data_IF_721484312829
#
_entry.id   IF_721484312829
#
_cell.length_a   1.000
_cell.length_b   1.000
_cell.length_c   1.000
_cell.angle_alpha   90.00
_cell.angle_beta   90.00
_cell.angle_gamma   90.00
#
_symmetry.space_group_name_H-M   'P 1'
#
loop_
_entity.id
_entity.type
_entity.pdbx_description
1 polymer ?
#
# COMPACT_ATOMS: atom_id res chain seq x y z
N UNK A 1 -3.35 11.86 -16.80
CA UNK A 1 -4.05 11.07 -16.33
C UNK A 1 -3.68 9.50 -15.55
N UNK A 2 -3.07 8.80 -16.89
CA UNK A 2 -2.69 7.59 -16.72
C UNK A 2 -1.33 7.48 -16.04
N UNK A 3 -0.30 8.38 -16.15
CA UNK A 3 1.11 8.29 -15.37
C UNK A 3 1.07 8.03 -13.52
N UNK A 4 0.18 8.38 -12.86
CA UNK A 4 -0.11 8.71 -11.85
C UNK A 4 -0.83 7.50 -11.24
N UNK A 5 -1.73 6.75 -11.82
CA UNK A 5 -2.13 5.54 -11.83
C UNK A 5 -1.09 4.21 -11.83
N UNK A 6 -0.52 4.36 -13.02
CA UNK A 6 0.55 3.57 -12.92
C UNK A 6 1.81 3.70 -11.83
N UNK A 7 2.16 4.71 -11.49
CA UNK A 7 3.31 4.46 -10.47
C UNK A 7 2.80 4.49 -9.02
N UNK A 8 1.37 4.73 -9.33
CA UNK A 8 0.41 3.95 -7.60
C UNK A 8 0.77 2.61 -7.79
N UNK A 9 0.25 1.73 -8.71
CA UNK A 9 0.06 0.35 -9.36
C UNK A 9 1.51 -0.21 -8.63
N UNK A 10 2.58 0.30 -9.84
CA UNK A 10 3.84 -0.12 -9.12
C UNK A 10 4.25 -0.23 -7.80
N UNK A 11 3.90 0.91 -6.92
CA UNK A 11 4.15 1.02 -5.44
C UNK A 11 3.33 0.01 -4.45
N UNK A 12 1.82 0.02 -4.91
CA UNK A 12 0.90 -0.60 -4.27
C UNK A 12 1.49 -2.58 -4.14
N UNK A 13 2.11 -2.77 -5.59
CA UNK A 13 2.27 -4.36 -5.79
C UNK A 13 3.43 -4.67 -5.16
N UNK A 14 4.59 -3.48 -5.18
CA UNK A 14 5.84 -4.14 -4.76
C UNK A 14 5.63 -3.97 -3.34
N UNK A 15 5.44 -2.76 -2.51
CA UNK A 15 5.23 -2.77 -1.01
C UNK A 15 4.17 -3.58 -0.57
N UNK A 16 3.50 -4.16 -1.11
CA UNK A 16 2.26 -5.48 -0.70
C UNK A 16 3.41 -6.89 -0.51
N UNK A 17 3.53 -6.70 -2.00
CA UNK A 17 4.58 -8.07 -2.76
C UNK A 17 5.62 -8.88 -1.45
N UNK A 18 6.43 -7.17 -1.52
CA UNK A 18 7.92 -7.88 -0.72
C UNK A 18 7.45 -7.84 0.66
N UNK A 19 6.28 -6.89 1.45
CA UNK A 19 6.63 -7.82 2.85
C UNK A 19 5.47 -8.97 2.76
N UNK A 20 4.38 -9.22 1.88
CA UNK A 20 3.90 -9.95 2.24
C UNK A 20 5.20 -11.57 1.98
N UNK A 21 5.97 -11.51 1.29
CA UNK A 21 6.40 -12.91 0.55
C UNK A 21 8.08 -12.57 1.40
N UNK A 22 8.17 -11.84 1.98
CA UNK A 22 9.53 -11.84 3.56
C UNK A 22 9.12 -12.21 4.49
N UNK A 23 8.35 -11.89 5.17
CA UNK A 23 7.15 -12.13 6.44
C UNK A 23 7.03 -13.66 6.39
N UNK A 24 5.90 -14.41 5.45
CA UNK A 24 5.85 -15.23 4.98
C UNK A 24 7.15 -15.93 5.11
N UNK A 25 8.07 -15.72 4.01
CA UNK A 25 9.11 -16.58 3.83
C UNK A 25 10.08 -17.11 5.12
N UNK A 26 9.92 -15.83 6.17
CA UNK A 26 10.75 -15.93 7.41
C UNK A 26 9.98 -17.05 8.40
N UNK A 27 8.61 -16.53 8.27
CA UNK A 27 7.54 -17.98 9.02
C UNK A 27 7.81 -19.29 8.14
N UNK A 28 7.86 -19.00 7.45
CA UNK A 28 8.14 -20.53 6.71
C UNK A 28 9.57 -21.15 7.08
N UNK A 29 10.63 -20.43 7.02
CA UNK A 29 11.95 -20.97 7.35
C UNK A 29 11.66 -21.23 8.83
N UNK A 30 10.98 -20.97 9.68
CA UNK A 30 10.78 -20.89 11.00
C UNK A 30 11.84 -19.52 12.17
N UNK A 31 12.66 -18.83 11.04
CA UNK A 31 13.19 -17.52 11.65
C UNK A 31 12.13 -16.97 12.47
N UNK A 32 11.00 -16.76 12.35
CA UNK A 32 10.25 -15.76 13.31
C UNK A 32 10.07 -16.47 14.82
N UNK A 33 9.84 -17.80 14.94
CA UNK A 33 9.93 -18.24 16.51
C UNK A 33 11.09 -17.94 16.87
N UNK A 34 12.61 -17.98 16.25
CA UNK A 34 13.67 -17.76 17.11
C UNK A 34 13.96 -16.08 17.41
N UNK A 35 13.20 -15.40 16.65
CA UNK A 35 12.94 -14.23 16.99
C UNK A 35 11.79 -13.46 17.78
N UNK A 36 10.69 -14.26 18.14
CA UNK A 36 10.36 -13.98 19.13
C UNK A 36 10.73 -14.59 20.64
N UNK A 37 11.61 -15.58 20.39
CA UNK A 37 12.34 -16.14 21.66
C UNK A 37 13.25 -14.97 22.19
N UNK A 38 13.69 -14.26 21.47
CA UNK A 38 14.75 -13.00 21.58
C UNK A 38 13.56 -11.95 22.19
N UNK A 39 14.24 -10.97 23.50
CA UNK A 39 13.45 -10.04 24.05
C UNK A 39 13.18 -9.01 23.17
N UNK A 40 13.40 -9.06 21.64
CA UNK A 40 12.89 -7.88 20.62
C UNK A 40 11.65 -7.22 21.01
N UNK A 41 11.29 -6.09 20.66
CA UNK A 41 10.02 -5.37 20.60
C UNK A 41 9.54 -5.63 19.36
N UNK A 42 8.15 -6.14 19.45
CA UNK A 42 7.11 -6.11 18.53
C UNK A 42 7.45 -5.08 17.58
N UNK A 43 7.76 -3.91 18.02
CA UNK A 43 7.37 -2.89 17.47
C UNK A 43 8.84 -2.33 16.28
N UNK A 44 9.69 -2.98 16.41
CA UNK A 44 11.00 -3.19 16.00
C UNK A 44 10.70 -4.26 15.08
N UNK A 45 10.18 -5.23 15.11
CA UNK A 45 10.42 -6.04 14.10
C UNK A 45 9.33 -5.80 13.35
N UNK A 46 7.97 -5.25 13.15
CA UNK A 46 7.51 -4.72 12.40
C UNK A 46 7.80 -3.37 11.25
N UNK A 47 8.29 -2.66 12.01
CA UNK A 47 8.88 -1.56 11.60
C UNK A 47 10.32 -1.80 10.58
N UNK A 48 10.86 -2.95 11.29
CA UNK A 48 12.07 -3.02 10.26
C UNK A 48 11.35 -4.21 8.94
N UNK A 49 10.27 -4.81 8.82
CA UNK A 49 10.01 -5.11 7.76
C UNK A 49 9.16 -4.41 7.19
N UNK A 50 8.24 -3.57 7.95
CA UNK A 50 7.86 -2.03 6.87
C UNK A 50 8.64 -1.28 6.30
N UNK A 51 9.40 -0.64 7.34
CA UNK A 51 10.60 0.02 6.61
C UNK A 51 11.22 -0.68 4.85
N UNK A 52 11.84 -1.70 5.28
CA UNK A 52 12.14 -2.22 3.95
C UNK A 52 11.05 -2.51 2.28
N UNK A 53 9.70 -2.87 3.10
CA UNK A 53 8.82 -3.25 1.75
C UNK A 53 8.30 -1.63 1.54
N UNK A 54 8.75 -0.76 2.74
CA UNK A 54 8.45 0.83 1.90
C UNK A 54 9.67 0.97 0.89
N UNK A 55 10.61 1.12 1.32
CA UNK A 55 12.17 1.68 0.67
C UNK A 55 12.00 0.94 -0.69
N UNK A 56 11.42 -0.23 -0.87
CA UNK A 56 11.47 -0.96 -2.06
C UNK A 56 10.16 -0.78 -2.97
N UNK A 57 8.83 -0.42 -1.95
CA UNK A 57 8.45 0.39 -3.04
C UNK A 57 8.28 2.04 -3.46
N UNK A 58 8.85 2.66 -2.88
CA UNK A 58 9.72 3.97 -3.05
C UNK A 58 10.65 3.74 -4.21
N UNK A 59 11.58 3.09 -4.31
CA UNK A 59 12.16 2.70 -4.94
C UNK A 59 11.80 2.14 -6.63
N UNK A 60 11.05 1.41 -6.49
CA UNK A 60 10.68 1.06 -7.78
C UNK A 60 9.54 2.41 -8.20
N UNK A 61 8.62 3.09 -7.29
CA UNK A 61 7.59 4.20 -7.90
C UNK A 61 8.25 5.07 -8.06
N UNK A 62 10.02 5.67 -7.80
CA UNK A 62 10.59 6.73 -8.13
C UNK A 62 10.99 6.39 -9.40
N UNK A 63 11.80 5.10 -9.64
CA UNK A 63 12.23 4.56 -11.19
C UNK A 63 11.07 4.46 -12.28
N UNK A 64 9.68 4.27 -11.79
CA UNK A 64 8.72 4.54 -12.62
C UNK A 64 8.59 6.04 -12.94
N UNK A 65 8.42 6.77 -11.74
CA UNK A 65 8.05 7.86 -11.87
C UNK A 65 9.03 8.81 -13.03
N UNK A 66 10.54 8.52 -12.80
CA UNK A 66 11.67 9.13 -13.44
C UNK A 66 11.46 8.53 -15.11
N UNK A 67 11.80 7.62 -15.34
CA UNK A 67 10.95 6.98 -16.73
C UNK A 67 9.79 8.12 -17.15
N UNK A 68 8.49 8.09 -16.69
CA UNK A 68 7.49 8.44 -17.07
C UNK A 68 7.73 10.19 -17.08
N UNK A 69 8.71 10.75 -16.47
CA UNK A 69 8.79 12.01 -16.40
C UNK A 69 9.70 12.20 -18.06
N UNK A 70 10.82 11.29 -18.49
CA UNK A 70 11.20 10.83 -19.75
C UNK A 70 10.41 11.48 -20.84
N UNK A 71 9.10 10.66 -20.79
CA UNK A 71 7.95 10.68 -22.05
C UNK A 71 6.49 11.48 -22.10
N UNK A 72 6.88 12.20 -20.88
CA UNK A 72 5.70 13.63 -20.01
C UNK A 72 6.59 13.96 -19.25
N UNK A 73 5.95 15.73 -20.13
CA UNK A 73 6.08 17.19 -19.17
C UNK A 73 5.69 17.17 -17.84
N UNK A 74 5.75 16.45 -16.96
CA UNK A 74 5.11 16.43 -15.64
C UNK A 74 5.46 17.62 -14.68
N UNK A 75 5.11 19.30 -14.94
CA UNK A 75 5.30 20.05 -13.98
C UNK A 75 4.60 19.45 -12.79
N UNK A 76 5.55 18.89 -11.68
CA UNK A 76 5.11 18.78 -10.47
C UNK A 76 4.65 20.05 -9.33
N UNK A 77 3.29 20.60 -9.33
CA UNK A 77 3.04 22.07 -8.54
C UNK A 77 3.35 21.67 -7.13
N UNK A 78 2.58 20.33 -6.81
CA UNK A 78 3.21 19.76 -5.15
C UNK A 78 3.86 18.67 -4.88
N UNK A 79 5.30 18.84 -4.95
CA UNK A 79 6.05 17.90 -4.84
C UNK A 79 5.88 17.34 -2.84
N UNK A 80 6.14 18.24 -1.94
CA UNK A 80 5.88 17.14 -0.66
C UNK A 80 4.50 16.75 -0.73
N UNK A 81 3.16 16.88 -1.23
CA UNK A 81 1.92 16.10 -1.52
C UNK A 81 2.05 14.78 -2.15
N UNK A 82 2.62 14.83 -2.85
CA UNK A 82 3.30 13.59 -3.74
C UNK A 82 4.18 12.71 -3.12
N UNK A 83 5.06 12.89 -2.39
CA UNK A 83 6.47 12.42 -1.37
C UNK A 83 4.94 11.57 -0.43
N UNK A 84 4.75 12.32 0.50
CA UNK A 84 3.48 12.24 1.51
C UNK A 84 2.91 10.88 1.08
N UNK A 85 1.52 11.57 0.00
CA UNK A 85 1.04 10.51 -0.31
C UNK A 85 1.43 9.22 -0.41
N UNK A 86 2.36 9.33 -1.43
CA UNK A 86 3.98 7.94 -1.66
C UNK A 86 3.89 6.93 -0.62
N UNK A 87 4.65 7.79 0.45
CA UNK A 87 5.24 7.25 1.49
C UNK A 87 3.78 6.89 2.48
N UNK A 88 3.09 7.40 2.94
CA UNK A 88 1.60 6.83 3.53
C UNK A 88 1.13 5.70 2.59
N UNK A 89 1.09 5.61 1.14
CA UNK A 89 0.10 4.57 0.59
C UNK A 89 1.32 3.70 0.48
N UNK A 90 2.44 3.43 0.34
CA UNK A 90 3.38 2.31 1.12
C UNK A 90 3.39 1.96 2.20
N UNK A 91 3.15 2.71 2.72
CA UNK A 91 3.16 1.65 4.57
C UNK A 91 1.71 1.04 4.20
N UNK A 92 0.78 1.71 4.53
CA UNK A 92 -0.66 1.61 4.19
C UNK A 92 -0.57 -0.16 3.37
N UNK A 93 -0.48 -0.69 2.07
CA UNK A 93 0.06 -1.85 1.53
C UNK A 93 1.03 -2.33 2.19
N UNK A 94 2.07 -2.29 2.99
CA UNK A 94 3.13 -2.55 3.17
C UNK A 94 2.11 -3.25 4.48
N UNK A 95 1.59 -2.78 5.67
CA UNK A 95 1.21 -3.10 6.35
C UNK A 95 -0.16 -4.32 6.42
N UNK A 96 -0.83 -4.27 5.08
CA UNK A 96 -2.11 -4.64 4.58
C UNK A 96 -1.53 -6.21 4.34
N UNK A 97 -0.28 -6.13 3.80
CA UNK A 97 0.76 -7.20 3.60
C UNK A 97 1.04 -8.15 4.60
N UNK A 98 2.20 -7.29 5.54
CA UNK A 98 2.13 -7.78 6.64
C UNK A 98 0.82 -9.16 7.26
N UNK A 99 -0.14 -8.30 7.40
CA UNK A 99 -1.47 -8.70 7.83
C UNK A 99 -2.06 -10.19 7.24
N UNK A 100 -1.96 -9.94 5.91
CA UNK A 100 -2.19 -11.34 5.12
C UNK A 100 -0.89 -12.61 5.02
N UNK A 101 0.36 -11.77 5.75
CA UNK A 101 1.24 -13.19 5.07
C UNK A 101 1.55 -13.45 6.99
N UNK A 102 0.62 -12.72 8.18
CA UNK A 102 0.46 -13.56 9.58
C UNK A 102 -0.48 -14.41 8.91
N UNK A 103 -1.69 -14.94 8.65
CA UNK A 103 -2.77 -15.38 8.17
C UNK A 103 -2.74 -16.42 7.35
N UNK A 104 -1.51 -15.96 5.92
CA UNK A 104 -1.51 -17.32 5.10
C UNK A 104 -1.11 -17.94 5.75
N UNK A 105 -0.96 -19.67 5.59
CA UNK A 105 -0.52 -21.37 5.91
C UNK A 105 0.13 -21.75 4.28
N UNK A 106 -0.13 -20.94 3.16
CA UNK A 106 0.53 -21.23 1.75
C UNK A 106 0.58 -20.03 1.45
N UNK A 107 1.67 -20.57 0.22
CA UNK A 107 2.15 -19.32 -0.52
C UNK A 107 1.58 -19.04 -1.41
N UNK A 108 0.28 -19.81 -2.36
CA UNK A 108 -0.94 -19.33 -2.75
C UNK A 108 -1.90 -18.50 -1.98
N UNK A 109 -2.42 -18.92 -0.54
CA UNK A 109 -2.91 -17.39 -0.19
C UNK A 109 -2.02 -15.91 0.42
N UNK A 110 -0.86 -16.18 0.20
CA UNK A 110 -0.37 -14.86 -0.08
C UNK A 110 -0.38 -14.38 -1.34
N UNK A 111 -0.41 -15.07 -2.35
CA UNK A 111 -0.29 -14.53 -3.85
C UNK A 111 -2.08 -14.50 -4.28
N UNK A 112 -3.15 -14.76 -3.63
CA UNK A 112 -4.51 -14.85 -4.20
C UNK A 112 -5.25 -13.59 -3.78
N UNK A 113 -4.28 -12.74 -2.59
CA UNK A 113 -5.22 -11.40 -2.17
C UNK A 113 -4.55 -10.40 -2.69
N UNK A 114 -3.89 -10.31 -3.92
CA UNK A 114 -3.33 -9.51 -4.47
C UNK A 114 -3.53 -9.24 -5.76
N UNK A 115 -3.81 -11.24 -6.14
CA UNK A 115 -4.76 -10.67 -7.25
C UNK A 115 -6.34 -10.86 -7.56
N UNK A 116 -7.16 -11.24 -6.66
CA UNK A 116 -8.38 -11.30 -6.41
C UNK A 116 -9.02 -9.97 -5.57
N UNK A 117 -8.53 -9.49 -4.63
CA UNK A 117 -9.11 -8.36 -4.25
C UNK A 117 -8.55 -7.05 -4.62
N UNK A 118 -6.71 -7.03 -4.29
CA UNK A 118 -6.18 -5.81 -4.26
C UNK A 118 -6.18 -5.29 -5.92
N UNK A 119 -5.72 -6.12 -7.04
CA UNK A 119 -6.00 -5.36 -8.29
C UNK A 119 -7.19 -5.17 -8.85
N UNK A 120 -8.46 -5.76 -9.13
CA UNK A 120 -9.82 -5.15 -8.79
C UNK A 120 -10.03 -3.81 -7.92
N UNK A 121 -9.40 -3.89 -6.72
CA UNK A 121 -10.03 -2.50 -6.29
C UNK A 121 -8.92 -1.47 -7.11
N UNK A 122 -7.25 -1.60 -6.90
CA UNK A 122 -6.85 -1.06 -8.01
C UNK A 122 -7.19 -0.62 -8.94
N UNK A 123 -8.09 -0.96 -9.74
CA UNK A 123 -8.75 -0.71 -11.20
C UNK A 123 -10.07 -0.36 -10.92
N UNK A 124 -10.68 -0.46 -10.16
CA UNK A 124 -12.47 0.11 -9.18
C UNK A 124 -11.78 1.47 -8.74
N UNK A 125 -10.82 1.60 -8.52
CA UNK A 125 -10.10 3.48 -7.97
C UNK A 125 -9.78 4.01 -8.50
N UNK A 126 -10.36 4.15 -9.37
CA UNK A 126 -10.00 5.56 -10.41
C UNK A 126 -8.50 5.55 -10.95
N UNK A 127 -7.61 4.77 -11.31
CA UNK A 127 -6.45 4.74 -11.44
C UNK A 127 -5.87 5.04 -12.85
N UNK A 128 -7.29 4.77 -13.70
CA UNK A 128 -6.94 4.85 -15.23
C UNK A 128 -7.74 5.75 -15.70
N UNK A 129 -8.77 5.95 -15.11
CA UNK A 129 -9.76 7.17 -15.47
C UNK A 129 -10.53 7.92 -14.44
N UNK A 130 -11.25 9.25 -14.97
CA UNK A 130 -11.78 9.87 -13.84
C UNK A 130 -13.06 9.27 -14.04
N UNK A 131 -13.47 9.26 -11.93
CA UNK A 131 -14.89 9.35 -11.43
C UNK A 131 -16.16 10.16 -12.37
N UNK A 132 -15.68 11.11 -12.65
CA UNK A 132 -16.96 11.78 -13.34
C UNK A 132 -17.57 10.75 -14.90
N UNK A 133 -16.90 10.08 -15.47
CA UNK A 133 -16.95 9.57 -16.80
C UNK A 133 -17.55 8.20 -15.90
N UNK A 134 -18.42 7.74 -15.13
CA UNK A 134 -18.94 6.94 -14.47
C UNK A 134 -20.24 7.27 -14.59
N UNK A 135 -21.06 5.46 -14.77
CA UNK A 135 -22.49 6.08 -14.38
C UNK A 135 -22.65 5.73 -12.87
N UNK A 136 -23.90 6.41 -12.04
CA UNK A 136 -24.35 6.48 -10.89
C UNK A 136 -23.80 5.68 -9.77
N UNK A 137 -24.53 4.51 -10.49
CA UNK A 137 -23.62 2.62 -9.08
C UNK A 137 -22.21 2.74 -9.53
N UNK A 138 -21.53 2.72 -10.53
CA UNK A 138 -19.84 2.99 -10.39
C UNK A 138 -19.37 3.92 -9.70
N UNK A 139 -19.90 5.18 -10.13
CA UNK A 139 -19.43 6.60 -8.92
C UNK A 139 -19.52 5.60 -7.73
N UNK A 140 -20.76 5.63 -7.05
CA UNK A 140 -21.53 4.74 -5.68
C UNK A 140 -20.24 4.42 -5.16
N UNK A 141 -19.84 3.05 -6.30
CA UNK A 141 -18.79 1.96 -5.65
C UNK A 141 -17.61 2.29 -5.52
N UNK A 142 -16.94 3.60 -6.24
CA UNK A 142 -15.85 3.99 -6.55
C UNK A 142 -15.49 4.94 -5.28
N UNK A 143 -16.49 5.33 -4.57
CA UNK A 143 -16.17 6.33 -3.31
C UNK A 143 -16.21 5.66 -1.90
N UNK A 144 -16.51 4.51 -1.95
CA UNK A 144 -16.36 3.47 -0.92
C UNK A 144 -15.06 2.72 -1.19
N UNK A 145 -14.03 3.15 -1.62
CA UNK A 145 -13.09 2.45 -1.73
C UNK A 145 -12.05 3.12 -1.74
N UNK A 146 -11.07 2.83 -0.40
CA UNK A 146 -10.00 3.47 0.31
C UNK A 146 -8.97 3.64 -1.02
N UNK A 147 -8.82 3.14 -1.78
CA UNK A 147 -7.52 3.44 -2.62
C UNK A 147 -7.73 4.69 -4.22
N UNK A 148 -9.27 4.96 -3.99
CA UNK A 148 -9.73 6.20 -5.05
C UNK A 148 -8.93 7.02 -4.40
N UNK A 149 -8.76 7.13 -3.15
CA UNK A 149 -8.64 8.63 -1.90
C UNK A 149 -7.10 8.82 -2.14
N UNK A 150 -6.79 7.45 -2.11
CA UNK A 150 -4.95 7.67 -2.45
C UNK A 150 -4.29 7.65 -3.80
N UNK A 151 -5.39 7.57 -4.43
CA UNK A 151 -4.90 8.11 -6.28
C UNK A 151 -5.28 9.61 -6.63
N UNK A 152 -6.53 9.94 -6.05
CA UNK A 152 -6.40 11.21 -5.92
C UNK A 152 -5.83 12.23 -5.69
N UNK A 153 -5.55 12.32 -3.92
CA UNK A 153 -4.21 12.50 -3.56
C UNK A 153 -3.19 12.59 -4.43
N UNK A 154 -2.43 11.27 -4.77
CA UNK A 154 -1.17 11.61 -5.67
C UNK A 154 -1.38 12.61 -6.78
N UNK A 155 -2.71 12.21 -7.41
CA UNK A 155 -3.07 12.80 -8.65
C UNK A 155 -2.76 14.38 -8.23
N UNK A 156 -3.68 14.76 -7.26
CA UNK A 156 -2.97 16.41 -6.94
C UNK A 156 -2.06 16.67 -6.64
N UNK A 157 -0.70 16.15 -6.57
CA UNK A 157 0.47 16.39 -6.52
C UNK A 157 0.99 16.10 -7.79
N UNK A 158 0.58 15.76 -8.21
CA UNK A 158 1.59 15.46 -9.20
C UNK A 158 0.27 16.54 -10.73
N UNK A 159 -0.91 16.82 -10.62
CA UNK A 159 -1.29 17.71 -11.67
C UNK A 159 -2.11 19.27 -11.37
N UNK A 160 -1.76 19.12 -9.99
CA UNK A 160 -2.69 20.58 -8.93
C UNK A 160 -4.06 20.35 -9.26
N UNK A 161 -4.93 19.12 -9.66
CA UNK A 161 -6.50 19.22 -9.48
C UNK A 161 -6.54 17.85 -9.12
N UNK A 162 -7.56 18.10 -8.07
CA UNK A 162 -8.27 16.92 -7.18
C UNK A 162 -9.67 17.02 -7.64
N UNK A 163 -10.43 16.23 -7.81
CA UNK A 163 -11.85 15.49 -7.37
C UNK A 163 -12.48 15.77 -5.99
N UNK A 164 -11.16 15.74 -4.84
CA UNK A 164 -11.39 15.35 -3.59
C UNK A 164 -11.06 16.13 -3.16
N UNK A 165 -11.33 16.52 -1.96
CA UNK A 165 -10.74 17.59 -0.89
C UNK A 165 -9.36 16.71 -0.11
N UNK A 166 -8.00 16.96 -0.49
CA UNK A 166 -7.05 16.40 -0.21
C UNK A 166 -6.53 15.65 1.78
N UNK A 167 -7.29 17.08 2.28
CA UNK A 167 -7.99 17.00 3.61
C UNK A 167 -8.21 15.28 4.57
N UNK A 168 -9.11 15.27 3.58
CA UNK A 168 -10.07 13.93 3.54
C UNK A 168 -8.90 12.67 3.06
N UNK A 169 -8.44 12.42 2.19
CA UNK A 169 -7.71 11.68 1.54
C UNK A 169 -6.57 11.65 3.02
N UNK A 170 -5.89 12.54 3.14
CA UNK A 170 -4.97 12.53 4.09
C UNK A 170 -5.34 11.88 5.30
N UNK A 171 -6.88 12.04 5.91
CA UNK A 171 -7.15 11.63 7.31
C UNK A 171 -7.40 10.67 7.38
N UNK A 172 -7.99 10.12 6.04
CA UNK A 172 -8.54 8.38 5.62
C UNK A 172 -7.61 7.82 5.46
N UNK A 173 -6.27 8.19 5.03
CA UNK A 173 -5.05 7.46 4.59
C UNK A 173 -4.18 7.08 6.09
N UNK A 174 -3.97 8.34 6.94
CA UNK A 174 -3.50 7.85 8.47
C UNK A 174 -4.32 7.27 9.48
N UNK A 175 -5.43 7.36 9.24
CA UNK A 175 -6.80 6.49 9.72
C UNK A 175 -5.89 4.71 9.48
N UNK A 176 -5.68 4.63 7.87
CA UNK A 176 -5.44 3.41 7.70
C UNK A 176 -4.27 2.89 8.62
N UNK A 177 -3.35 3.58 8.24
CA UNK A 177 -2.06 3.50 8.76
C UNK A 177 -2.18 3.11 10.64
N UNK A 178 -3.19 3.93 10.80
CA UNK A 178 -3.36 4.03 12.30
C UNK A 178 -3.97 2.32 12.75
N UNK A 179 -4.81 1.65 11.98
CA UNK A 179 -5.93 0.64 12.59
C UNK A 179 -4.91 -0.33 11.95
N UNK A 180 -4.46 0.00 10.49
CA UNK A 180 -3.33 -1.80 10.41
C UNK A 180 -2.18 -1.62 10.80
N UNK A 181 -1.69 -0.62 11.58
CA UNK A 181 -0.48 -0.47 12.46
C UNK A 181 -0.75 -1.15 13.91
N UNK A 182 -1.88 -0.65 14.35
CA UNK A 182 -2.32 -1.57 15.84
C UNK A 182 -2.88 -2.72 15.23
N UNK A 183 -3.75 -3.13 14.82
CA UNK A 183 -3.41 -4.35 14.22
C UNK A 183 -2.59 -5.46 14.26
N UNK A 184 -1.71 -4.97 13.33
CA UNK A 184 -0.36 -5.94 13.06
C UNK A 184 0.18 -6.09 14.15
N UNK A 185 0.59 -4.82 14.80
CA UNK A 185 1.26 -5.06 16.39
C UNK A 185 0.50 -5.86 17.72
N UNK A 186 -0.68 -5.73 17.33
CA UNK A 186 -1.69 -6.62 17.92
C UNK A 186 -1.45 -8.14 17.62
N UNK A 187 -1.44 -8.62 16.76
CA UNK A 187 -1.34 -9.53 15.83
C UNK A 187 0.27 -10.55 16.28
N UNK A 188 0.94 -10.05 16.35
CA UNK A 188 2.39 -9.81 16.59
C UNK A 188 2.39 -10.13 18.60
N UNK A 189 1.72 -9.37 19.21
CA UNK A 189 1.52 -9.63 20.44
C UNK A 189 0.23 -10.77 20.75
N UNK A 190 -0.40 -11.23 20.10
CA UNK A 190 -1.39 -12.15 20.43
C UNK A 190 -0.34 -14.08 19.67
N UNK A 191 0.64 -13.32 18.75
CA UNK A 191 1.53 -14.47 18.26
C UNK A 191 0.70 -15.65 17.17
N UNK A 192 -0.67 -15.03 16.89
CA UNK A 192 -1.94 -15.98 16.50
C UNK A 192 -0.88 -16.27 14.87
N UNK A 193 -0.66 -17.71 14.51
CA UNK A 193 -0.12 -18.16 13.20
C UNK A 193 1.40 -18.03 13.45
N UNK A 194 2.19 -18.20 14.42
CA UNK A 194 3.41 -17.83 15.01
C UNK A 194 4.05 -19.01 15.55
N UNK A 195 2.76 -19.52 16.37
CA UNK A 195 2.95 -20.76 17.18
C UNK A 195 2.53 -22.18 16.63
N UNK A 196 3.01 -23.37 15.97
CA UNK A 196 2.49 -24.22 15.45
C UNK A 196 3.44 -25.40 15.75
#
# INVERSE_FOLDING_TARGET
>A
FIVPGLVMMSIIQNSYGNISSSFFGAKFGRHIEEMLVSPMPNWVILGGYVTGAVLRGLLVGAIVLCIAMLFTHVRIPHPLVTIATVLLGATIFSLAGFVNAVYAKKFDDVAIVPTFILTPLTYLGGVFYSVKMLPDWAQTMTHANPVFYMVNAFRYGLLGTSDIPVGIAFGLMIGFVLVLGTLGLWLLKRGVGLRS
#
